data_IF_812121301473
#
_entry.id   IF_812121301473
#
_cell.length_a   1.000
_cell.length_b   1.000
_cell.length_c   1.000
_cell.angle_alpha   90.00
_cell.angle_beta   90.00
_cell.angle_gamma   90.00
#
_symmetry.space_group_name_H-M   'P 1'
#
loop_
_entity.id
_entity.type
_entity.pdbx_description
1 polymer ?
#
# COMPACT_ATOMS: atom_id res chain seq x y z
N UNK A 1 7.01 -8.04 -14.46
CA UNK A 1 6.39 -8.85 -14.01
C UNK A 1 5.21 -9.07 -15.32
N UNK A 2 5.42 -10.34 -16.21
CA UNK A 2 4.65 -10.76 -17.45
C UNK A 2 3.42 -11.22 -16.78
N UNK A 3 2.43 -10.76 -16.32
CA UNK A 3 0.86 -10.99 -16.45
C UNK A 3 -0.31 -10.21 -15.63
N UNK A 4 -0.88 -8.90 -16.43
CA UNK A 4 -0.82 -7.95 -15.54
C UNK A 4 -2.01 -8.18 -15.33
N UNK A 5 -2.70 -9.64 -14.91
CA UNK A 5 -4.03 -9.68 -13.90
C UNK A 5 -3.40 -10.58 -12.25
N UNK A 6 -3.25 -9.63 -12.00
CA UNK A 6 -3.20 -10.41 -10.37
C UNK A 6 -4.05 -9.54 -10.05
N UNK A 7 -5.33 -11.06 -10.02
CA UNK A 7 -6.46 -10.72 -9.10
C UNK A 7 -6.33 -11.27 -7.88
N UNK A 8 -5.34 -10.74 -7.22
CA UNK A 8 -5.11 -11.31 -6.05
C UNK A 8 -3.81 -11.00 -5.25
N UNK A 9 -3.16 -9.72 -5.49
CA UNK A 9 -2.06 -9.29 -5.55
C UNK A 9 -2.02 -9.15 -4.05
N UNK A 10 -1.51 -10.11 -2.89
CA UNK A 10 -1.46 -9.65 -1.32
C UNK A 10 0.16 -9.20 -0.52
N UNK A 11 0.30 -8.22 -0.53
CA UNK A 11 1.59 -7.62 0.11
C UNK A 11 0.98 -6.91 1.51
N UNK A 12 2.38 -7.27 2.80
CA UNK A 12 2.51 -6.86 3.93
C UNK A 12 3.22 -5.31 3.62
N UNK A 13 2.50 -4.44 4.24
CA UNK A 13 3.26 -3.21 4.42
C UNK A 13 3.49 -3.02 6.00
N UNK A 14 5.00 -3.22 6.11
CA UNK A 14 5.76 -2.65 7.19
C UNK A 14 5.83 -1.12 7.54
N UNK A 15 5.10 -0.56 8.56
CA UNK A 15 5.04 0.74 8.83
C UNK A 15 4.46 0.93 10.33
N UNK A 16 5.94 1.40 10.91
CA UNK A 16 6.55 1.34 12.08
C UNK A 16 6.87 3.05 12.51
N UNK A 17 5.78 3.88 12.64
CA UNK A 17 5.72 5.41 12.49
C UNK A 17 5.03 5.68 14.33
N UNK A 18 5.54 7.18 14.64
CA UNK A 18 5.16 7.89 15.42
C UNK A 18 5.73 7.61 16.48
N UNK A 19 5.17 8.39 17.62
CA UNK A 19 5.92 8.57 18.92
C UNK A 19 6.20 7.55 19.83
N UNK A 20 5.33 6.63 19.73
CA UNK A 20 5.36 5.77 20.49
C UNK A 20 5.87 3.79 19.71
N UNK A 21 6.48 4.41 18.39
CA UNK A 21 6.75 3.58 17.26
C UNK A 21 7.89 2.95 17.69
N UNK A 22 8.22 1.78 17.51
CA UNK A 22 9.66 1.18 17.74
C UNK A 22 10.91 1.78 17.24
N UNK A 23 11.76 2.10 17.79
CA UNK A 23 13.28 2.42 16.95
C UNK A 23 14.24 1.11 17.09
N UNK A 24 15.16 2.01 16.31
CA UNK A 24 16.57 1.28 16.28
C UNK A 24 16.74 -0.50 16.22
N UNK A 25 17.26 -1.10 17.46
CA UNK A 25 17.08 -2.79 17.05
C UNK A 25 16.53 -3.18 16.96
N UNK A 26 14.84 -2.79 18.12
CA UNK A 26 13.90 -3.38 18.25
C UNK A 26 12.89 -2.85 17.38
N UNK A 27 12.65 -2.05 16.43
CA UNK A 27 12.36 -1.67 14.88
C UNK A 27 12.82 -3.00 14.02
N UNK A 28 14.20 -3.30 13.86
CA UNK A 28 14.71 -3.71 13.07
C UNK A 28 14.20 -5.22 13.35
N UNK A 29 14.26 -5.97 14.92
CA UNK A 29 13.90 -7.50 15.33
C UNK A 29 12.68 -7.71 14.70
N UNK A 30 11.30 -6.58 15.17
CA UNK A 30 9.73 -7.13 14.80
C UNK A 30 10.13 -6.98 12.98
N UNK A 31 10.57 -6.13 12.63
CA UNK A 31 10.73 -6.21 10.49
C UNK A 31 11.15 -7.49 10.27
N UNK A 32 12.08 -8.22 10.79
CA UNK A 32 12.87 -9.38 10.70
C UNK A 32 12.07 -10.67 11.00
N UNK A 33 11.39 -10.15 12.11
CA UNK A 33 10.28 -11.34 12.46
C UNK A 33 8.66 -10.95 11.47
N UNK A 34 8.44 -10.44 11.00
CA UNK A 34 7.38 -10.12 10.05
C UNK A 34 7.75 -10.63 8.95
N UNK A 35 9.32 -10.31 8.57
CA UNK A 35 9.68 -10.73 6.93
C UNK A 35 9.65 -12.11 7.32
N UNK A 36 10.22 -13.07 8.23
CA UNK A 36 10.05 -14.18 8.40
C UNK A 36 8.62 -14.59 8.08
N UNK A 37 7.77 -14.51 8.85
CA UNK A 37 6.21 -15.00 8.54
C UNK A 37 5.53 -14.43 7.06
N UNK A 38 5.97 -13.84 6.70
CA UNK A 38 5.83 -12.76 5.25
C UNK A 38 5.95 -14.06 3.89
N UNK A 39 7.24 -14.47 4.42
CA UNK A 39 8.57 -15.41 3.64
C UNK A 39 7.38 -16.94 3.44
N UNK A 40 6.84 -17.17 5.22
CA UNK A 40 6.28 -18.44 4.89
C UNK A 40 5.55 -18.91 5.00
N UNK A 41 4.35 -17.39 4.40
CA UNK A 41 3.44 -17.53 3.77
C UNK A 41 3.13 -16.82 2.30
N UNK A 42 4.48 -16.67 1.65
CA UNK A 42 4.79 -16.41 0.18
C UNK A 42 4.28 -15.03 -0.09
N UNK A 43 4.11 -14.18 1.14
CA UNK A 43 3.25 -12.90 0.65
C UNK A 43 4.37 -11.76 0.77
N UNK A 44 4.77 -10.60 -0.20
CA UNK A 44 5.99 -10.12 -0.20
C UNK A 44 5.63 -9.14 0.95
N UNK A 45 7.07 -8.71 1.72
CA UNK A 45 7.20 -7.49 2.18
C UNK A 45 7.70 -6.09 2.08
N UNK A 46 6.82 -5.39 2.19
CA UNK A 46 7.59 -3.99 1.90
C UNK A 46 7.33 -3.01 3.21
N UNK A 47 8.55 -2.00 3.21
CA UNK A 47 8.77 -1.48 3.79
C UNK A 47 7.90 0.24 3.24
N UNK A 48 7.70 0.47 4.68
CA UNK A 48 7.34 1.93 4.26
C UNK A 48 8.38 2.88 4.50
N UNK A 49 8.31 3.56 3.48
CA UNK A 49 9.46 5.13 3.69
C UNK A 49 11.06 5.10 3.99
N UNK A 50 11.26 4.08 5.32
CA UNK A 50 12.07 3.59 5.73
C UNK A 50 13.68 2.81 4.94
N UNK A 51 14.27 3.52 4.05
CA UNK A 51 15.10 3.13 3.76
C UNK A 51 16.13 1.71 4.03
N UNK A 52 16.73 2.29 5.18
CA UNK A 52 18.28 2.47 5.78
C UNK A 52 16.83 0.87 6.19
N UNK A 53 16.12 0.29 6.95
CA UNK A 53 15.79 -1.10 7.55
C UNK A 53 15.53 -1.84 5.85
N UNK A 54 14.82 -0.87 4.85
CA UNK A 54 14.43 -1.91 3.78
C UNK A 54 15.76 -2.47 2.94
N UNK A 55 16.56 -2.28 3.30
CA UNK A 55 18.21 -2.20 3.28
C UNK A 55 19.19 -3.03 3.74
N UNK A 56 18.51 -3.09 4.97
CA UNK A 56 18.97 -3.93 6.42
C UNK A 56 18.13 -5.05 6.78
N UNK A 57 17.64 -5.41 5.79
CA UNK A 57 16.64 -6.95 6.35
C UNK A 57 16.48 -7.06 4.90
N UNK A 58 17.05 -6.75 3.54
CA UNK A 58 17.24 -6.69 2.27
C UNK A 58 15.10 -7.12 2.13
N UNK A 59 14.15 -6.13 2.08
CA UNK A 59 13.35 -6.61 1.85
C UNK A 59 12.24 -7.02 0.27
N UNK A 60 11.15 -6.98 0.46
CA UNK A 60 10.96 -7.47 -0.94
C UNK A 60 10.60 -6.35 -1.84
N UNK A 61 10.26 -4.85 -1.43
CA UNK A 61 10.05 -3.57 -1.83
C UNK A 61 10.25 -2.64 -0.53
N UNK A 62 9.86 -1.22 -1.10
CA UNK A 62 9.55 -0.32 -0.14
C UNK A 62 8.54 0.62 -0.82
N UNK A 63 7.84 1.57 -0.03
CA UNK A 63 6.50 2.49 -0.70
C UNK A 63 7.10 3.51 0.04
N UNK A 64 6.77 4.79 -0.91
CA UNK A 64 7.07 6.13 -0.85
C UNK A 64 6.10 6.87 -0.82
N UNK A 65 5.98 7.91 0.08
CA UNK A 65 5.50 8.94 -0.08
C UNK A 65 6.19 10.13 -0.86
N UNK A 66 5.20 11.47 -1.20
CA UNK A 66 5.62 12.49 -1.54
C UNK A 66 6.51 13.16 -1.36
N UNK A 67 7.13 13.09 -0.10
CA UNK A 67 8.07 14.10 0.26
C UNK A 67 9.20 13.19 1.35
N UNK A 68 9.83 11.67 0.45
CA UNK A 68 10.38 10.65 0.87
C UNK A 68 11.06 10.75 -0.09
N UNK A 69 12.36 9.67 -0.26
CA UNK A 69 13.32 9.40 -1.10
C UNK A 69 12.70 9.84 -2.36
N UNK A 70 13.48 9.80 -3.40
CA UNK A 70 12.94 10.18 -4.40
C UNK A 70 13.05 8.69 -5.58
N UNK A 71 11.95 8.24 -5.82
CA UNK A 71 11.65 7.40 -6.88
C UNK A 71 12.78 6.64 -7.98
N UNK A 72 13.55 7.64 -8.44
CA UNK A 72 14.52 7.60 -8.97
C UNK A 72 15.74 6.50 -8.37
N UNK A 73 15.67 7.35 -7.01
CA UNK A 73 17.05 7.29 -6.10
C UNK A 73 16.60 5.36 -5.76
N UNK A 74 15.22 5.68 -5.42
CA UNK A 74 15.21 4.04 -5.08
C UNK A 74 14.92 3.50 -6.11
N UNK A 75 14.77 3.22 -7.43
CA UNK A 75 14.75 2.40 -8.10
C UNK A 75 16.39 1.66 -8.29
N UNK A 76 17.34 3.05 -8.20
CA UNK A 76 18.82 2.63 -8.19
C UNK A 76 19.41 1.82 -6.82
N UNK A 77 18.54 2.30 -5.77
CA UNK A 77 18.64 1.36 -4.66
C UNK A 77 18.65 0.02 -4.42
N UNK A 78 16.84 0.12 -4.71
CA UNK A 78 16.49 -1.63 -5.34
C UNK A 78 15.94 -2.15 -6.57
N UNK A 79 16.96 -2.60 -7.21
CA UNK A 79 16.73 -3.06 -8.66
C UNK A 79 16.11 -4.17 -8.64
N UNK A 80 14.98 -4.43 -9.22
CA UNK A 80 14.04 -5.33 -9.42
C UNK A 80 13.30 -5.49 -8.19
N UNK A 81 13.41 -4.93 -7.14
CA UNK A 81 12.59 -5.13 -5.64
C UNK A 81 11.15 -4.44 -6.56
N UNK A 82 9.95 -4.28 -5.54
CA UNK A 82 8.78 -3.49 -5.77
C UNK A 82 8.88 -1.96 -5.19
N UNK A 83 8.49 -1.06 -5.74
CA UNK A 83 8.46 0.18 -5.44
C UNK A 83 7.22 0.39 -5.59
N UNK A 84 6.24 1.29 -4.49
CA UNK A 84 5.29 1.60 -4.36
C UNK A 84 5.13 3.33 -4.03
N UNK A 85 4.42 4.30 -4.54
CA UNK A 85 4.65 5.39 -4.40
C UNK A 85 2.75 5.70 -4.00
N UNK A 86 2.36 6.53 -3.27
CA UNK A 86 1.83 7.27 -2.73
C UNK A 86 1.14 8.81 -3.71
N UNK A 87 0.08 8.85 -4.27
CA UNK A 87 0.02 9.29 -5.44
C UNK A 87 -1.93 10.28 -4.98
N UNK A 88 -2.19 11.35 -4.26
CA UNK A 88 -3.66 11.41 -4.27
C UNK A 88 -4.18 12.21 -5.07
N UNK A 89 -3.37 13.08 -5.87
CA UNK A 89 -3.92 13.84 -6.66
C UNK A 89 -3.25 13.82 -7.89
N UNK A 90 -3.71 14.38 -9.18
CA UNK A 90 -3.92 14.32 -10.35
C UNK A 90 -2.21 15.40 -10.55
N UNK A 91 -1.64 16.62 -9.84
CA UNK A 91 -0.36 17.31 -9.91
C UNK A 91 0.53 15.66 -8.90
N UNK A 92 0.09 15.34 -8.48
CA UNK A 92 1.55 14.55 -7.98
C UNK A 92 1.38 13.62 -8.73
N UNK A 93 0.67 13.10 -9.87
CA UNK A 93 0.62 12.24 -10.49
C UNK A 93 0.91 12.52 -11.45
N UNK A 94 1.39 13.47 -12.03
CA UNK A 94 2.26 14.09 -13.68
C UNK A 94 3.46 14.20 -13.11
N UNK A 95 3.56 14.70 -11.61
CA UNK A 95 4.94 14.88 -11.50
C UNK A 95 5.88 14.57 -11.06
N UNK A 96 5.56 12.72 -10.77
CA UNK A 96 6.25 11.67 -10.18
C UNK A 96 6.00 10.24 -11.54
N UNK A 97 7.68 9.93 -11.43
CA UNK A 97 8.16 9.36 -12.30
C UNK A 97 7.71 7.70 -12.40
N UNK A 98 6.06 7.78 -12.67
CA UNK A 98 4.80 6.59 -12.65
C UNK A 98 5.59 5.65 -13.25
N UNK A 99 6.44 5.43 -14.23
CA UNK A 99 6.93 4.23 -15.25
C UNK A 99 8.00 3.66 -14.61
N UNK A 100 8.10 4.40 -13.24
CA UNK A 100 9.67 3.83 -12.16
C UNK A 100 8.58 2.61 -11.38
N UNK A 101 7.45 2.93 -11.18
CA UNK A 101 6.72 2.74 -10.05
C UNK A 101 6.29 1.27 -10.62
N UNK A 102 5.74 0.20 -9.56
CA UNK A 102 4.77 -1.15 -9.75
C UNK A 102 3.41 -1.36 -8.88
N UNK A 103 3.12 0.02 -7.97
CA UNK A 103 2.10 0.13 -7.81
C UNK A 103 2.24 1.80 -7.11
N UNK A 104 0.76 2.33 -7.01
CA UNK A 104 0.27 3.49 -6.69
C UNK A 104 -0.69 3.55 -5.35
N UNK A 105 -0.29 3.98 -4.53
CA UNK A 105 -1.05 3.66 -3.11
C UNK A 105 -1.95 5.27 -3.40
N UNK A 106 -3.67 5.36 -3.16
CA UNK A 106 -4.56 6.26 -3.75
C UNK A 106 -5.47 6.51 -2.95
N UNK A 107 -5.44 8.29 -2.03
CA UNK A 107 -5.94 8.11 -0.95
C UNK A 107 -5.26 9.40 -0.22
N UNK A 108 -5.95 9.53 1.01
CA UNK A 108 -6.82 8.38 1.77
C UNK A 108 -8.76 9.12 1.17
N UNK A 109 -8.84 7.75 0.68
CA UNK A 109 -10.48 8.04 -0.22
C UNK A 109 -11.55 8.67 0.67
N UNK A 110 -11.77 8.15 1.96
CA UNK A 110 -12.29 8.59 3.18
C UNK A 110 -11.07 9.07 4.36
N UNK A 111 -11.90 10.46 5.03
CA UNK A 111 -10.87 10.89 6.16
C UNK A 111 -10.55 9.67 6.87
N UNK A 112 -9.21 10.33 7.37
CA UNK A 112 -8.83 9.11 8.34
C UNK A 112 -7.79 9.42 9.85
N UNK A 113 -8.10 8.75 10.82
CA UNK A 113 -6.61 9.33 11.92
C UNK A 113 -5.94 8.32 12.09
N UNK A 114 -5.63 7.12 11.19
CA UNK A 114 -4.91 5.98 11.43
C UNK A 114 -2.93 6.75 10.53
N UNK A 115 -3.34 7.46 10.28
CA UNK A 115 -2.15 8.32 9.85
C UNK A 115 -1.93 10.28 10.46
N UNK A 116 -1.07 10.18 11.06
CA UNK A 116 -0.77 11.85 11.54
C UNK A 116 -0.65 13.24 10.50
N UNK A 117 0.30 12.35 9.35
CA UNK A 117 0.53 12.78 7.99
C UNK A 117 -0.44 12.55 6.83
N UNK A 118 -2.08 12.31 7.01
CA UNK A 118 -2.83 12.15 6.19
C UNK A 118 -3.10 13.38 5.54
N UNK A 119 -3.20 13.49 4.31
CA UNK A 119 -3.38 14.40 3.02
C UNK A 119 -5.35 14.52 2.93
N UNK A 120 -5.94 15.40 2.78
CA UNK A 120 -7.26 15.35 2.65
C UNK A 120 -8.19 14.35 1.76
N UNK A 121 -9.34 14.01 2.41
CA UNK A 121 -9.89 12.81 1.39
C UNK A 121 -9.81 12.82 -0.01
N UNK A 122 -9.59 11.90 -0.80
CA UNK A 122 -9.55 12.48 -2.60
C UNK A 122 -11.08 11.95 -2.48
N UNK A 123 -11.96 11.11 -2.13
CA UNK A 123 -13.24 10.45 -2.09
C UNK A 123 -12.98 9.72 -3.33
N UNK A 124 -14.49 9.11 -3.94
CA UNK A 124 -14.67 8.24 -4.62
C UNK A 124 -14.10 8.94 -6.52
N UNK A 125 -13.99 10.23 -6.13
CA UNK A 125 -14.66 10.89 -7.60
C UNK A 125 -12.76 11.21 -7.86
N UNK A 126 -12.06 11.23 -6.79
CA UNK A 126 -10.52 11.75 -6.53
C UNK A 126 -9.72 10.36 -7.50
N UNK A 127 -10.78 9.21 -6.96
CA UNK A 127 -10.38 7.52 -7.84
C UNK A 127 -10.17 7.59 -8.89
N UNK A 128 -11.23 7.97 -9.65
CA UNK A 128 -11.78 8.01 -10.73
C UNK A 128 -11.01 8.70 -11.79
N UNK A 129 -10.86 9.89 -10.92
CA UNK A 129 -9.99 11.02 -11.83
C UNK A 129 -8.68 10.09 -12.40
N UNK A 130 -7.92 9.53 -11.03
CA UNK A 130 -6.12 9.12 -10.82
C UNK A 130 -6.63 8.16 -11.68
N UNK A 131 -7.24 7.07 -12.04
CA UNK A 131 -7.67 6.01 -13.14
C UNK A 131 -8.21 6.37 -14.16
N UNK A 132 -8.29 7.72 -14.76
CA UNK A 132 -8.04 8.03 -16.01
C UNK A 132 -6.73 8.45 -16.42
N UNK A 133 -6.24 8.70 -15.78
CA UNK A 133 -4.92 9.46 -16.01
C UNK A 133 -4.09 8.12 -16.00
N UNK A 134 -4.28 7.21 -15.72
CA UNK A 134 -3.36 5.84 -15.31
C UNK A 134 -4.05 4.59 -15.68
N UNK A 135 -4.08 3.93 -16.76
CA UNK A 135 -4.61 2.73 -16.87
C UNK A 135 -3.62 1.51 -16.73
N UNK A 136 -2.90 1.32 -16.77
CA UNK A 136 -1.69 0.66 -16.13
C UNK A 136 -1.34 0.23 -15.61
N UNK A 137 -1.07 0.79 -14.95
CA UNK A 137 0.24 0.83 -13.24
C UNK A 137 -1.23 0.44 -11.88
N UNK A 138 -0.96 -0.54 -11.48
CA UNK A 138 -1.63 -0.78 -10.26
C UNK A 138 -2.53 -0.05 -9.50
N UNK A 139 -3.43 0.30 -8.64
CA UNK A 139 -3.84 1.42 -8.45
C UNK A 139 -4.40 1.11 -6.69
N UNK A 140 -3.99 1.06 -5.79
CA UNK A 140 -4.63 0.49 -4.53
C UNK A 140 -5.24 1.84 -3.81
N UNK A 141 -6.61 1.32 -3.49
CA UNK A 141 -6.95 2.50 -2.72
C UNK A 141 -6.57 2.21 -1.01
N UNK A 142 -6.53 3.40 -0.24
CA UNK A 142 -6.23 3.32 1.53
C UNK A 142 -7.23 4.68 2.21
N UNK A 143 -7.24 4.46 3.07
CA UNK A 143 -8.37 5.73 4.05
C UNK A 143 -9.82 4.71 4.33
N UNK A 144 -9.57 4.92 5.70
CA UNK A 144 -10.95 4.41 6.43
C UNK A 144 -11.87 3.84 5.53
N UNK A 145 -11.07 2.42 4.60
CA UNK A 145 -12.06 1.43 4.09
C UNK A 145 -12.92 0.19 4.80
N UNK A 146 -14.09 0.36 4.58
CA UNK A 146 -14.33 -1.02 4.93
C UNK A 146 -14.95 -2.24 3.84
N UNK A 147 -15.52 -3.63 3.93
CA UNK A 147 -15.86 -4.44 3.45
C UNK A 147 -16.92 -4.34 2.60
N UNK A 148 -17.99 -2.92 3.04
CA UNK A 148 -19.08 -2.49 2.45
C UNK A 148 -18.41 -1.43 1.17
N UNK A 149 -17.27 -0.64 1.46
CA UNK A 149 -17.01 0.31 0.73
C UNK A 149 -16.15 -0.75 -0.76
N UNK A 150 -15.61 -1.59 -0.22
CA UNK A 150 -14.89 -2.73 -1.75
C UNK A 150 -15.67 -2.48 -3.15
N UNK A 151 -16.99 -2.74 -2.96
CA UNK A 151 -17.47 -2.73 -4.57
C UNK A 151 -17.56 -0.90 -5.37
N UNK A 152 -17.57 -0.17 -4.81
CA UNK A 152 -17.67 0.95 -5.18
C UNK A 152 -16.36 1.74 -5.17
N UNK A 153 -15.41 1.22 -4.51
CA UNK A 153 -13.60 1.30 -4.61
C UNK A 153 -13.55 0.43 -5.84
N UNK A 154 -13.31 -0.50 -6.12
CA UNK A 154 -13.67 -1.78 -7.41
C UNK A 154 -14.42 -0.98 -8.54
N UNK A 155 -15.26 -0.46 -8.64
CA UNK A 155 -16.13 0.26 -9.50
C UNK A 155 -15.14 1.59 -9.86
N UNK A 156 -14.93 2.08 -8.44
CA UNK A 156 -14.36 3.87 -8.72
C UNK A 156 -12.66 3.71 -10.18
N UNK A 157 -12.42 2.43 -9.88
CA UNK A 157 -11.09 2.00 -10.74
C UNK A 157 -10.14 1.69 -9.78
N UNK A 158 -10.09 1.35 -8.68
CA UNK A 158 -8.92 0.55 -8.12
C UNK A 158 -8.53 -0.76 -7.94
N UNK A 159 -7.22 -1.24 -8.15
CA UNK A 159 -7.48 -2.78 -8.64
C UNK A 159 -7.59 -3.12 -6.85
N UNK A 160 -7.54 -2.71 -6.08
CA UNK A 160 -7.20 -3.44 -4.84
C UNK A 160 -7.03 -2.31 -3.66
N UNK A 161 -7.35 -2.80 -2.27
CA UNK A 161 -7.85 -2.01 -1.65
C UNK A 161 -6.43 -1.90 -0.36
N UNK A 162 -6.11 -1.05 0.30
CA UNK A 162 -5.09 -0.61 1.64
C UNK A 162 -5.50 -0.68 3.12
N UNK A 163 -5.53 -1.54 3.95
CA UNK A 163 -6.26 -1.54 5.08
C UNK A 163 -5.11 -1.40 6.48
N UNK A 164 -5.66 -0.76 7.51
CA UNK A 164 -4.94 -0.88 8.64
C UNK A 164 -6.05 -1.22 9.73
N UNK A 165 -6.65 0.04 10.70
CA UNK A 165 -7.62 -0.12 11.82
C UNK A 165 -8.34 -1.10 11.30
N UNK A 166 -9.30 -1.44 10.20
CA UNK A 166 -9.94 -2.56 9.73
C UNK A 166 -9.76 -3.82 9.92
N UNK A 167 -8.12 -4.07 9.70
CA UNK A 167 -7.71 -5.54 10.58
C UNK A 167 -7.45 -5.44 11.56
N UNK A 168 -6.08 -4.19 12.34
CA UNK A 168 -5.40 -3.95 13.40
C UNK A 168 -6.07 -3.64 14.61
N UNK A 169 -7.17 -3.57 14.29
CA UNK A 169 -8.35 -3.14 15.85
C UNK A 169 -9.73 -3.74 15.89
N UNK A 170 -9.65 -4.88 14.59
CA UNK A 170 -10.66 -6.37 14.96
C UNK A 170 -10.69 -7.24 15.93
N UNK A 171 -11.37 -7.33 16.62
CA UNK A 171 -11.28 -8.31 17.72
C UNK A 171 -10.67 -9.76 17.19
N UNK A 172 -11.13 -10.24 16.32
CA UNK A 172 -10.64 -11.18 15.14
C UNK A 172 -10.16 -10.74 14.43
N UNK A 173 -8.66 -10.48 14.26
CA UNK A 173 -8.02 -10.00 12.70
C UNK A 173 -8.16 -10.96 11.69
N UNK A 174 -8.25 -11.86 12.15
CA UNK A 174 -8.47 -13.39 11.29
C UNK A 174 -9.97 -13.28 10.60
N UNK A 175 -10.74 -13.30 11.16
CA UNK A 175 -12.13 -13.24 10.59
C UNK A 175 -12.69 -11.70 10.09
N UNK A 176 -11.97 -10.70 10.26
CA UNK A 176 -11.96 -9.62 9.86
C UNK A 176 -11.00 -9.83 7.99
N UNK A 177 -9.99 -9.94 8.19
CA UNK A 177 -9.48 -10.57 7.04
C UNK A 177 -10.17 -11.22 6.09
N UNK A 178 -10.70 -12.59 6.60
CA UNK A 178 -11.71 -13.50 5.34
C UNK A 178 -12.64 -12.45 4.82
N UNK A 179 -13.72 -11.65 6.39
CA UNK A 179 -14.64 -11.64 5.28
C UNK A 179 -14.51 -10.44 4.21
N UNK A 180 -13.33 -9.49 3.88
CA UNK A 180 -12.88 -8.45 3.17
C UNK A 180 -12.18 -9.59 2.29
N UNK A 181 -11.74 -10.58 1.91
CA UNK A 181 -11.07 -10.91 0.89
C UNK A 181 -11.98 -12.07 0.26
N UNK A 182 -13.06 -12.36 0.90
CA UNK A 182 -14.40 -13.06 0.52
C UNK A 182 -15.08 -11.93 -0.61
N UNK A 183 -15.49 -10.92 0.28
CA UNK A 183 -15.81 -9.71 -0.07
C UNK A 183 -15.05 -9.49 -1.41
N UNK A 184 -13.98 -9.15 -1.92
CA UNK A 184 -13.20 -9.11 -3.10
C UNK A 184 -13.16 -10.13 -4.55
N UNK A 185 -13.45 -11.54 -3.45
CA UNK A 185 -13.82 -12.28 -4.58
C UNK A 185 -15.01 -12.88 -5.16
N UNK A 186 -15.74 -11.80 -4.73
CA UNK A 186 -17.13 -12.61 -4.85
C UNK A 186 -17.65 -11.12 -6.22
N UNK A 187 -16.82 -10.30 -6.00
CA UNK A 187 -16.49 -9.22 -6.73
C UNK A 187 -15.76 -9.32 -8.24
N UNK A 188 -15.12 -10.38 -8.61
CA UNK A 188 -13.86 -10.83 -9.20
C UNK A 188 -14.65 -11.63 -10.44
N UNK A 189 -16.28 -12.12 -10.01
CA UNK A 189 -16.73 -12.73 -11.35
C UNK A 189 -17.54 -12.44 -12.15
#
# INVERSE_FOLDING_TARGET
FPNRRLRTFRLFQFREKGEQGLKGSDKLLLAKQVQHLCHRYQVPLIINDDVELACAIDADGIHLGQGDLSVVEARQLFPGKIIGLSVGTEEEYLNSPIELVDYIGSGPVFPTLSKDDASPAIGMNGLKQLRRLNSDIPMVAIGWLSAKDCKDILQAGADGIALISAISHAEDPYEATKILVDGMQAMSV
#
